data_IF_221260843174
#
_entry.id   IF_221260843174
#
_cell.length_a   1.000
_cell.length_b   1.000
_cell.length_c   1.000
_cell.angle_alpha   90.00
_cell.angle_beta   90.00
_cell.angle_gamma   90.00
#
_symmetry.space_group_name_H-M   'P 1'
#
loop_
_entity.id
_entity.type
_entity.pdbx_description
1 polymer ?
#
# COMPACT_ATOMS: atom_id res chain seq x y z
N UNK A 1 -8.57 -0.79 16.12
CA UNK A 1 -9.09 -1.91 15.38
C UNK A 1 -7.93 -3.15 15.02
N UNK A 2 -7.80 -4.52 15.25
CA UNK A 2 -7.29 -5.58 13.97
C UNK A 2 -7.81 -5.42 12.83
N UNK A 3 -6.54 -5.10 12.30
CA UNK A 3 -6.31 -4.68 10.68
C UNK A 3 -6.94 -3.73 9.94
N UNK A 4 -6.27 -2.41 11.41
CA UNK A 4 -6.32 -0.95 10.59
C UNK A 4 -5.26 -1.10 9.46
N UNK A 5 -4.31 -1.25 9.06
CA UNK A 5 -3.68 -1.24 7.84
C UNK A 5 -4.33 -1.31 6.47
N UNK A 6 -4.87 -2.84 6.45
CA UNK A 6 -5.71 -2.97 5.47
C UNK A 6 -7.28 -2.52 5.37
N UNK A 7 -7.24 -2.24 6.33
CA UNK A 7 -8.75 -1.31 6.43
C UNK A 7 -9.08 -0.01 5.84
N UNK A 8 -7.94 0.75 6.36
CA UNK A 8 -7.71 2.06 6.06
C UNK A 8 -7.41 2.38 3.97
N UNK A 9 -6.81 1.47 3.31
CA UNK A 9 -6.69 1.40 2.59
C UNK A 9 -7.64 0.73 2.03
N UNK A 10 -8.43 -0.45 2.23
CA UNK A 10 -9.33 -1.01 1.35
C UNK A 10 -10.70 0.51 1.75
N UNK A 11 -11.06 0.42 2.70
CA UNK A 11 -12.07 2.01 2.71
C UNK A 11 -12.06 2.85 1.76
N UNK A 12 -10.84 3.19 1.65
CA UNK A 12 -10.31 4.30 0.60
C UNK A 12 -10.45 4.51 -0.34
N UNK A 13 -10.23 2.73 -1.14
CA UNK A 13 -10.27 2.20 -2.38
C UNK A 13 -11.71 1.79 -2.66
N UNK A 14 -12.93 1.05 -1.81
CA UNK A 14 -14.03 1.68 -2.06
C UNK A 14 -14.65 2.72 -2.23
N UNK A 15 -14.41 3.98 -1.48
CA UNK A 15 -15.12 5.12 -1.99
C UNK A 15 -14.11 5.33 -3.45
N UNK A 16 -13.26 5.58 -3.75
CA UNK A 16 -12.65 5.73 -5.30
C UNK A 16 -13.05 4.90 -6.41
N UNK A 17 -13.44 3.53 -5.95
CA UNK A 17 -14.16 2.85 -7.27
C UNK A 17 -15.96 3.23 -7.60
N UNK A 18 -16.08 3.99 -6.41
CA UNK A 18 -17.56 4.88 -6.77
C UNK A 18 -17.48 6.12 -8.02
N UNK A 19 -15.97 6.59 -7.84
CA UNK A 19 -15.33 7.73 -8.66
C UNK A 19 -14.53 7.47 -10.14
N UNK A 20 -13.70 6.44 -10.11
CA UNK A 20 -13.26 6.13 -11.03
C UNK A 20 -13.27 4.97 -11.69
N UNK A 21 -12.75 4.10 -13.12
CA UNK A 21 -12.99 3.06 -13.28
C UNK A 21 -11.51 2.42 -13.10
N UNK A 22 -11.63 1.73 -11.68
CA UNK A 22 -11.01 0.74 -11.11
C UNK A 22 -11.77 -0.30 -11.26
N UNK A 23 -10.32 -1.43 -11.67
CA UNK A 23 -10.49 -3.00 -10.61
C UNK A 23 -9.33 -3.26 -9.35
N UNK A 24 -10.74 -2.94 -8.16
CA UNK A 24 -10.03 -3.17 -6.61
C UNK A 24 -9.84 -5.03 -6.83
N UNK A 25 -8.50 -5.21 -6.31
CA UNK A 25 -8.19 -6.55 -6.32
C UNK A 25 -8.34 -7.26 -4.69
N UNK A 26 -8.64 -8.28 -4.11
CA UNK A 26 -8.71 -8.38 -2.59
C UNK A 26 -7.22 -8.07 -2.08
N UNK A 27 -7.62 -8.02 -1.05
CA UNK A 27 -6.26 -7.00 -0.14
C UNK A 27 -5.35 -7.86 0.20
N UNK A 28 -4.52 -8.10 0.84
CA UNK A 28 -3.72 -8.71 1.45
C UNK A 28 -3.74 -8.69 2.71
N UNK A 29 -3.96 -9.11 3.62
CA UNK A 29 -4.42 -9.13 5.67
C UNK A 29 -3.35 -9.22 6.37
N UNK A 30 -1.69 -9.47 5.59
CA UNK A 30 -0.74 -9.85 6.39
C UNK A 30 0.47 -9.21 5.81
N UNK A 31 1.33 -8.89 6.98
CA UNK A 31 2.54 -8.11 6.50
C UNK A 31 3.41 -8.86 7.15
N UNK A 32 5.04 -8.57 6.86
CA UNK A 32 6.11 -8.40 7.77
C UNK A 32 6.03 -6.87 8.63
N UNK A 33 7.06 -7.55 9.23
CA UNK A 33 7.28 -6.57 10.85
C UNK A 33 6.04 -6.16 11.71
N UNK A 34 5.34 -7.14 11.84
CA UNK A 34 3.99 -6.60 12.18
C UNK A 34 3.89 -7.02 13.79
N UNK A 35 5.33 -7.33 14.46
CA UNK A 35 5.82 -7.39 16.03
C UNK A 35 6.33 -6.18 16.63
N UNK A 36 6.94 -5.51 15.99
CA UNK A 36 7.61 -4.09 16.10
C UNK A 36 7.18 -3.69 18.07
N UNK A 37 5.82 -3.90 17.52
CA UNK A 37 5.29 -2.82 18.83
C UNK A 37 5.04 -3.76 20.21
N UNK A 38 4.47 -4.87 19.59
CA UNK A 38 3.70 -5.93 20.74
C UNK A 38 4.25 -7.53 20.01
N UNK A 39 4.30 -8.35 20.87
CA UNK A 39 4.92 -9.70 20.46
C UNK A 39 3.38 -10.12 19.83
N UNK A 40 3.93 -11.71 18.81
CA UNK A 40 2.59 -11.68 17.99
C UNK A 40 1.38 -12.65 19.08
N UNK A 41 1.71 -13.27 19.30
CA UNK A 41 0.29 -14.06 19.81
C UNK A 41 -0.15 -13.16 21.15
N UNK A 42 0.08 -11.74 21.68
CA UNK A 42 -0.84 -11.79 22.77
C UNK A 42 -1.19 -9.96 22.33
N UNK A 43 -1.16 -9.83 21.11
CA UNK A 43 -1.93 -8.94 20.76
C UNK A 43 -2.49 -8.67 19.45
N UNK A 44 -2.47 -10.32 18.63
CA UNK A 44 -3.48 -10.81 17.60
C UNK A 44 -2.66 -10.11 16.26
N UNK A 45 -0.81 -9.80 16.70
CA UNK A 45 -0.23 -9.28 15.27
C UNK A 45 0.55 -10.40 14.56
N UNK A 46 -0.12 -10.64 13.90
CA UNK A 46 0.29 -11.96 12.97
C UNK A 46 1.71 -11.71 11.82
N UNK A 47 2.95 -12.12 12.21
CA UNK A 47 4.03 -11.78 11.10
C UNK A 47 4.25 -13.51 10.28
N UNK A 48 4.10 -12.40 9.01
CA UNK A 48 4.55 -13.02 7.73
C UNK A 48 6.10 -12.59 7.22
N UNK A 49 7.14 -13.74 6.80
CA UNK A 49 8.27 -13.08 6.33
C UNK A 49 8.13 -12.55 4.89
N UNK A 50 8.85 -11.82 5.27
CA UNK A 50 8.74 -10.69 3.74
C UNK A 50 8.59 -11.92 2.92
N UNK A 51 10.05 -12.69 2.69
CA UNK A 51 10.39 -13.75 1.67
C UNK A 51 9.12 -14.62 0.95
N UNK A 52 8.22 -14.99 2.32
CA UNK A 52 6.69 -15.20 1.79
C UNK A 52 5.71 -14.37 0.91
N UNK A 53 5.77 -13.33 1.82
CA UNK A 53 4.92 -11.98 0.89
C UNK A 53 5.78 -12.00 -0.64
N UNK A 54 7.54 -11.11 -0.72
CA UNK A 54 7.16 -11.19 -1.56
C UNK A 54 6.86 -12.27 -2.79
N UNK A 55 7.48 -13.94 -2.63
CA UNK A 55 6.92 -15.01 -3.14
C UNK A 55 5.62 -15.10 -4.10
N UNK A 56 4.38 -15.18 -2.69
CA UNK A 56 3.52 -14.66 -3.56
C UNK A 56 3.08 -13.35 -4.02
N UNK A 57 3.39 -12.30 -3.98
CA UNK A 57 3.21 -11.39 -4.78
C UNK A 57 4.12 -11.29 -6.10
N UNK A 58 5.02 -11.53 -6.50
CA UNK A 58 6.00 -11.92 -7.45
C UNK A 58 4.76 -13.22 -8.30
N UNK A 59 4.27 -14.36 -8.15
CA UNK A 59 3.43 -14.83 -8.64
C UNK A 59 1.91 -14.01 -8.81
N UNK A 60 1.30 -13.34 -7.97
CA UNK A 60 0.05 -12.30 -8.33
C UNK A 60 0.56 -11.43 -9.77
N UNK A 61 1.36 -10.55 -9.79
CA UNK A 61 1.58 -9.61 -10.69
C UNK A 61 2.22 -10.70 -11.73
N UNK A 62 3.05 -11.37 -11.80
CA UNK A 62 3.02 -12.19 -13.65
C UNK A 62 1.99 -12.60 -13.86
N UNK A 63 0.57 -13.28 -12.72
CA UNK A 63 -0.47 -13.20 -13.62
C UNK A 63 -1.33 -12.77 -14.41
N UNK A 64 -0.90 -11.39 -13.53
CA UNK A 64 -1.52 -9.84 -13.86
C UNK A 64 -1.06 -9.39 -15.33
N UNK A 65 -0.20 -9.12 -15.04
CA UNK A 65 0.74 -9.51 -16.50
C UNK A 65 0.91 -10.31 -18.04
N UNK A 66 0.18 -11.63 -17.37
CA UNK A 66 0.27 -12.36 -18.52
C UNK A 66 -1.46 -12.25 -18.89
N UNK A 67 -2.48 -11.68 -17.87
CA UNK A 67 -4.31 -11.07 -18.23
C UNK A 67 -3.68 -10.22 -19.02
N UNK A 68 -2.89 -9.50 -19.38
CA UNK A 68 -3.11 -8.38 -20.36
C UNK A 68 -2.48 -6.83 -19.13
N UNK A 69 -2.45 -6.30 -17.79
CA UNK A 69 -2.96 -5.40 -17.24
C UNK A 69 -1.21 -4.71 -17.24
N UNK A 70 -1.18 -3.31 -17.57
CA UNK A 70 -0.27 -2.71 -17.41
C UNK A 70 -0.22 -1.24 -16.65
N UNK A 71 -0.90 -1.34 -16.08
CA UNK A 71 -1.26 -0.35 -14.67
C UNK A 71 -1.64 -0.56 -14.03
N UNK A 72 -0.69 -0.99 -12.86
CA UNK A 72 -0.87 -1.84 -11.57
C UNK A 72 -0.29 -0.89 -10.69
N UNK A 73 -1.17 -0.60 -9.49
CA UNK A 73 -0.68 0.20 -8.35
C UNK A 73 -1.10 -0.45 -7.11
N UNK A 74 -0.28 -0.78 -6.08
CA UNK A 74 -0.70 -1.10 -4.35
C UNK A 74 -0.65 0.06 -4.04
N UNK A 75 -0.61 0.00 -2.73
CA UNK A 75 -1.08 0.80 -1.94
C UNK A 75 -0.40 0.02 -0.43
N UNK A 76 0.32 1.10 0.20
CA UNK A 76 0.67 0.56 1.94
C UNK A 76 0.46 1.51 2.54
N UNK A 77 -0.37 0.94 4.03
CA UNK A 77 -0.01 1.94 5.06
C UNK A 77 0.72 1.93 6.28
N UNK A 78 1.26 0.40 6.74
CA UNK A 78 2.06 0.10 8.07
C UNK A 78 3.26 0.78 6.91
N UNK A 79 3.77 1.78 8.41
CA UNK A 79 5.50 2.31 8.17
C UNK A 79 5.51 3.17 6.77
N UNK A 80 4.27 3.92 6.49
CA UNK A 80 4.16 4.89 5.39
C UNK A 80 4.99 5.86 5.09
N UNK A 81 5.45 6.25 6.66
CA UNK A 81 6.86 7.59 6.93
C UNK A 81 7.96 6.70 6.20
N UNK A 82 8.29 5.22 6.26
CA UNK A 82 9.50 5.30 6.06
C UNK A 82 9.39 4.42 4.33
N UNK A 83 8.32 4.55 3.67
CA UNK A 83 8.33 4.14 2.23
C UNK A 83 9.45 4.22 1.25
N UNK A 84 9.86 5.60 1.47
CA UNK A 84 10.84 5.36 0.47
C UNK A 84 12.14 5.31 0.44
N UNK A 85 12.76 4.91 2.27
CA UNK A 85 13.67 4.44 2.80
C UNK A 85 13.68 2.56 2.43
N UNK A 86 12.35 1.95 2.65
CA UNK A 86 11.94 0.80 2.23
C UNK A 86 11.96 0.17 3.79
N UNK A 87 10.33 -0.68 3.98
CA UNK A 87 10.68 -1.31 5.16
C UNK A 87 10.06 -2.63 4.96
N UNK A 88 10.30 -3.95 5.43
CA UNK A 88 10.35 -5.36 4.77
C UNK A 88 9.24 -5.41 3.92
N UNK A 89 8.07 -5.12 4.47
CA UNK A 89 6.82 -5.11 3.64
C UNK A 89 6.51 -4.23 2.23
N UNK A 90 6.91 -3.34 1.99
CA UNK A 90 6.70 -2.55 0.65
C UNK A 90 8.48 -2.57 0.04
N UNK A 91 9.66 -3.65 0.79
CA UNK A 91 10.47 -3.58 0.09
C UNK A 91 10.07 -5.23 -1.04
N UNK A 92 9.69 -6.43 -0.23
CA UNK A 92 8.94 -7.29 -0.51
C UNK A 92 7.95 -7.10 -1.85
N UNK A 93 7.15 -6.33 -2.16
CA UNK A 93 5.80 -6.11 -3.37
C UNK A 93 7.06 -5.46 -3.89
N UNK A 94 7.88 -4.32 -3.82
CA UNK A 94 8.70 -3.08 -4.94
C UNK A 94 9.30 -4.34 -5.50
N UNK A 95 10.18 -5.72 -4.56
CA UNK A 95 11.18 -6.27 -5.57
C UNK A 95 10.34 -7.18 -6.34
N UNK A 96 9.19 -7.78 -5.61
CA UNK A 96 8.18 -8.78 -6.61
C UNK A 96 7.67 -8.34 -8.25
N UNK A 97 7.69 -6.70 -7.60
CA UNK A 97 6.98 -5.84 -9.07
C UNK A 97 7.86 -5.86 -10.08
N UNK A 98 9.39 -5.87 -9.65
CA UNK A 98 10.44 -5.82 -10.77
C UNK A 98 11.00 -7.30 -10.94
N UNK A 99 10.64 -7.98 -10.67
CA UNK A 99 11.25 -9.74 -10.98
C UNK A 99 9.92 -10.20 -11.95
N UNK A 100 8.72 -9.69 -11.98
CA UNK A 100 7.69 -9.89 -12.34
C UNK A 100 7.66 -9.07 -13.96
N UNK A 101 7.81 -7.83 -13.61
CA UNK A 101 8.13 -7.42 -14.87
C UNK A 101 9.56 -7.96 -15.69
N UNK A 102 10.50 -8.22 -14.90
CA UNK A 102 11.47 -8.45 -16.05
C UNK A 102 11.59 -9.90 -16.24
N UNK A 103 10.66 -10.96 -15.53
CA UNK A 103 10.61 -12.00 -16.41
C UNK A 103 9.32 -12.41 -17.32
N UNK A 104 8.69 -11.77 -17.24
CA UNK A 104 7.55 -11.16 -18.11
C UNK A 104 8.14 -10.64 -19.63
N UNK A 105 9.24 -9.51 -19.31
CA UNK A 105 9.93 -8.94 -20.43
C UNK A 105 10.79 -10.42 -21.03
N UNK A 106 11.55 -11.10 -20.15
CA UNK A 106 12.46 -12.36 -20.94
C UNK A 106 11.60 -13.28 -22.23
N UNK A 107 9.87 -13.49 -21.13
CA UNK A 107 9.28 -14.74 -21.59
C UNK A 107 9.11 -13.73 -22.79
N UNK A 108 8.65 -13.03 -23.07
CA UNK A 108 7.86 -12.82 -24.01
C UNK A 108 8.95 -11.96 -25.72
N UNK A 109 10.28 -11.15 -24.77
CA UNK A 109 10.99 -10.70 -25.78
C UNK A 109 12.07 -11.59 -26.12
N UNK A 110 12.31 -12.32 -25.25
CA UNK A 110 13.61 -13.94 -25.38
C UNK A 110 15.17 -13.21 -24.90
N UNK A 111 15.67 -14.36 -25.06
CA UNK A 111 17.20 -13.88 -24.21
C UNK A 111 17.91 -12.39 -24.60
N UNK A 112 18.25 -11.97 -23.84
CA UNK A 112 18.87 -10.59 -24.71
C UNK A 112 18.13 -9.79 -25.65
N UNK A 113 17.40 -9.48 -25.13
CA UNK A 113 15.89 -8.42 -25.58
C UNK A 113 16.48 -7.39 -25.85
N UNK A 114 16.90 -6.64 -24.73
CA UNK A 114 17.79 -5.47 -24.42
C UNK A 114 18.72 -4.79 -25.90
N UNK A 115 19.29 -6.12 -26.51
CA UNK A 115 20.34 -5.26 -26.72
C UNK A 115 19.78 -5.39 -28.78
N UNK A 116 18.60 -5.93 -28.48
CA UNK A 116 18.36 -6.54 -29.91
C UNK A 116 18.00 -4.90 -30.68
N UNK A 117 18.31 -4.75 -31.83
CA UNK A 117 18.59 -3.26 -32.95
C UNK A 117 16.83 -3.03 -32.95
N UNK A 118 15.80 -3.82 -32.51
CA UNK A 118 14.79 -3.29 -32.41
C UNK A 118 14.03 -2.48 -31.22
N UNK A 119 15.20 -2.56 -29.88
CA UNK A 119 14.67 -1.32 -28.82
C UNK A 119 15.66 -0.61 -29.34
N UNK A 120 16.26 -0.25 -30.08
CA UNK A 120 17.63 0.95 -30.50
C UNK A 120 16.73 2.97 -30.16
N UNK A 121 15.31 2.35 -29.65
CA UNK A 121 14.18 3.42 -29.81
C UNK A 121 14.25 3.66 -27.84
N UNK A 122 14.62 2.64 -27.10
CA UNK A 122 14.34 2.29 -26.01
C UNK A 122 14.17 3.34 -24.92
N UNK A 123 15.35 4.56 -24.88
CA UNK A 123 14.90 5.57 -24.21
C UNK A 123 14.02 6.37 -24.33
N UNK A 124 13.74 6.59 -26.35
CA UNK A 124 12.80 7.91 -26.32
C UNK A 124 11.43 7.05 -26.04
N UNK A 125 11.54 5.80 -26.52
CA UNK A 125 10.01 5.32 -26.14
C UNK A 125 9.55 5.15 -24.54
N UNK A 126 10.70 5.27 -23.30
CA UNK A 126 10.68 5.13 -22.62
C UNK A 126 10.41 6.95 -21.69
N UNK A 127 10.58 7.85 -22.35
CA UNK A 127 10.84 9.46 -22.40
C UNK A 127 8.91 9.70 -22.57
N UNK A 128 8.64 8.96 -23.57
CA UNK A 128 7.11 9.34 -23.84
C UNK A 128 6.05 7.74 -23.22
N UNK A 129 6.89 7.37 -22.09
CA UNK A 129 5.86 6.96 -21.11
C UNK A 129 5.76 5.18 -21.40
N UNK A 130 5.99 4.74 -22.20
CA UNK A 130 6.00 3.29 -22.60
C UNK A 130 7.25 2.51 -21.69
N UNK A 131 7.77 3.13 -20.32
CA UNK A 131 8.09 2.15 -19.29
C UNK A 131 7.62 1.06 -19.08
N UNK A 132 8.26 -0.30 -19.21
CA UNK A 132 7.79 -1.55 -18.34
C UNK A 132 7.60 -1.51 -17.03
N UNK A 133 9.11 -0.86 -16.41
CA UNK A 133 9.09 -0.64 -14.87
C UNK A 133 8.08 0.76 -14.35
N UNK A 134 7.39 0.93 -15.58
CA UNK A 134 6.52 1.77 -14.55
C UNK A 134 4.69 0.95 -14.35
N UNK A 135 4.89 -0.13 -14.98
CA UNK A 135 3.43 -1.23 -14.70
C UNK A 135 3.14 -1.18 -13.72
N UNK A 136 4.12 -1.68 -12.80
CA UNK A 136 3.79 -2.00 -11.56
C UNK A 136 4.28 -0.94 -10.65
N UNK A 137 3.01 -0.15 -9.98
CA UNK A 137 3.71 1.05 -9.07
C UNK A 137 3.14 0.72 -7.29
N UNK A 138 4.15 1.20 -6.40
CA UNK A 138 3.45 0.76 -4.93
C UNK A 138 4.17 2.45 -4.74
N UNK A 139 2.48 2.85 -3.60
CA UNK A 139 2.84 3.99 -3.39
C UNK A 139 2.45 3.46 -1.46
N UNK A 140 2.94 4.72 -0.54
CA UNK A 140 2.38 4.83 0.83
C UNK A 140 1.15 4.89 0.47
N UNK A 141 0.43 5.04 1.44
CA UNK A 141 -1.00 5.41 1.62
C UNK A 141 -0.99 6.84 1.99
N UNK A 142 -0.34 7.46 2.78
CA UNK A 142 0.01 8.55 3.28
C UNK A 142 1.16 9.29 2.69
N UNK A 143 1.19 10.01 1.85
CA UNK A 143 2.63 10.71 1.03
C UNK A 143 3.55 11.62 2.38
N UNK A 144 4.26 12.55 2.02
CA UNK A 144 4.40 13.43 2.67
C UNK A 144 3.90 14.46 3.10
N UNK A 145 3.14 14.79 2.08
CA UNK A 145 2.17 15.87 2.22
C UNK A 145 1.06 15.43 3.15
N UNK A 146 0.98 14.40 3.45
CA UNK A 146 -0.31 13.88 4.16
C UNK A 146 0.13 14.41 5.86
N UNK A 147 1.81 13.19 5.85
CA UNK A 147 2.28 13.29 6.97
C UNK A 147 2.52 14.17 7.61
N UNK A 148 2.78 15.71 6.73
CA UNK A 148 3.33 17.30 7.50
C UNK A 148 1.71 17.69 7.98
N UNK A 149 0.58 16.65 7.59
CA UNK A 149 -0.73 17.99 7.80
C UNK A 149 -1.78 17.63 8.41
N UNK A 150 -1.34 15.47 8.83
CA UNK A 150 -2.61 15.08 9.20
C UNK A 150 -1.76 14.22 10.40
N UNK A 151 -2.26 13.75 11.78
CA UNK A 151 -1.87 13.06 12.70
C UNK A 151 -1.65 11.44 12.54
N UNK A 152 0.20 11.60 11.97
CA UNK A 152 0.21 10.23 11.75
C UNK A 152 0.95 9.56 13.11
N UNK A 153 0.43 8.14 13.56
CA UNK A 153 0.65 7.56 15.01
C UNK A 153 0.36 5.92 14.33
N UNK A 154 0.59 5.25 15.76
CA UNK A 154 0.14 4.26 15.68
C UNK A 154 -1.10 3.48 16.79
N UNK A 155 -2.15 3.23 16.20
CA UNK A 155 -3.51 3.66 16.94
C UNK A 155 -4.32 4.88 17.83
N UNK A 156 -3.31 5.86 17.87
CA UNK A 156 -3.67 6.89 18.06
C UNK A 156 -4.89 7.01 17.61
N UNK A 157 -4.58 9.53 17.60
CA UNK A 157 -5.49 10.10 17.68
C UNK A 157 -5.57 10.27 15.49
N UNK A 158 -4.52 9.69 14.79
CA UNK A 158 -4.99 9.65 13.52
C UNK A 158 -5.30 8.30 13.00
N UNK A 159 -5.00 7.28 13.11
CA UNK A 159 -5.24 5.85 12.79
C UNK A 159 -7.01 5.94 13.45
N UNK A 160 -6.77 5.97 14.44
CA UNK A 160 -8.33 6.05 15.27
C UNK A 160 -9.11 6.66 14.45
N UNK A 161 -9.10 8.05 14.28
CA UNK A 161 -9.64 9.13 13.51
C UNK A 161 -10.49 8.24 12.09
N UNK A 162 -9.15 7.65 11.24
CA UNK A 162 -9.62 7.47 10.02
C UNK A 162 -10.86 5.89 10.21
N UNK A 163 -10.39 4.95 11.34
CA UNK A 163 -11.37 4.01 11.33
C UNK A 163 -12.61 4.43 11.59
N UNK A 164 -13.06 5.78 12.36
CA UNK A 164 -14.15 6.35 12.92
C UNK A 164 -15.22 7.01 11.60
N UNK A 165 -14.61 6.83 10.22
CA UNK A 165 -14.84 7.40 9.19
C UNK A 165 -15.07 6.54 7.97
N UNK A 166 -14.25 5.46 8.11
CA UNK A 166 -14.20 4.11 7.40
C UNK A 166 -15.51 3.23 7.45
N UNK A 167 -15.14 2.55 8.80
CA UNK A 167 -15.95 1.96 9.28
C UNK A 167 -16.11 2.20 10.99
N UNK A 168 -16.62 2.83 11.64
CA UNK A 168 -17.08 3.13 12.97
C UNK A 168 -17.58 1.92 13.80
N UNK A 169 -18.11 0.75 13.22
CA UNK A 169 -18.12 -0.25 13.99
C UNK A 169 -17.21 -0.91 14.77
N UNK A 170 -16.08 -0.72 13.98
CA UNK A 170 -15.10 -1.29 14.79
C UNK A 170 -14.01 -0.46 15.89
N UNK A 171 -14.32 0.59 15.76
CA UNK A 171 -14.03 1.29 17.40
C UNK A 171 -14.84 1.59 18.58
N UNK A 172 -13.86 1.05 19.67
CA UNK A 172 -14.97 0.62 21.02
C UNK A 172 -14.14 1.35 21.61
N UNK A 173 -14.48 3.23 22.18
CA UNK A 173 -13.96 4.49 22.63
C UNK A 173 -14.00 4.00 23.78
N UNK A 174 -14.89 3.27 24.70
CA UNK A 174 -15.28 2.73 25.77
C UNK A 174 -14.53 1.83 26.26
N UNK A 175 -13.76 0.82 25.63
CA UNK A 175 -12.09 0.01 25.33
C UNK A 175 -11.01 0.74 25.22
N UNK A 176 -10.82 2.01 25.43
CA UNK A 176 -9.59 2.74 25.20
C UNK A 176 -9.17 3.06 26.44
N UNK A 177 -7.42 2.82 26.65
CA UNK A 177 -6.64 2.42 27.72
C UNK A 177 -5.49 3.09 27.43
N UNK A 178 -5.04 4.33 28.04
CA UNK A 178 -3.93 4.70 28.09
C UNK A 178 -2.36 4.14 28.80
N UNK A 179 -2.22 2.58 28.95
CA UNK A 179 -1.06 2.01 29.41
C UNK A 179 -0.20 1.76 28.14
N UNK A 180 -0.63 2.03 26.84
CA UNK A 180 -0.06 1.93 25.85
C UNK A 180 0.34 3.33 25.57
N UNK A 181 1.38 3.96 25.55
CA UNK A 181 1.61 5.49 24.86
C UNK A 181 1.98 5.86 23.59
N UNK A 182 1.91 4.52 23.08
CA UNK A 182 1.73 5.06 21.54
C UNK A 182 -0.03 5.08 20.93
N UNK A 183 -0.82 4.88 21.99
CA UNK A 183 -2.40 4.80 21.74
C UNK A 183 -2.88 5.99 22.23
N UNK A 184 -2.23 6.56 23.39
CA UNK A 184 -2.78 7.81 24.05
C UNK A 184 -3.58 8.39 23.91
N UNK A 185 -3.46 8.97 22.99
CA UNK A 185 -3.41 10.49 21.69
C UNK A 185 -5.09 9.99 21.19
N UNK A 186 -5.60 8.44 20.84
CA UNK A 186 -6.74 8.34 20.91
C UNK A 186 -7.79 9.10 21.34
N UNK A 187 -7.92 9.22 22.42
CA UNK A 187 -8.80 10.13 23.14
C UNK A 187 -9.16 11.03 22.33
N UNK A 188 -8.49 11.87 21.79
CA UNK A 188 -8.95 12.79 20.52
C UNK A 188 -9.18 12.45 19.15
N UNK A 189 -9.51 11.16 19.60
CA UNK A 189 -9.83 11.12 17.62
C UNK A 189 -11.50 11.31 17.64
N UNK A 190 -11.51 11.80 16.25
CA UNK A 190 -12.80 12.01 16.09
C UNK A 190 -13.45 11.56 14.52
N UNK A 191 -14.48 11.28 14.04
CA UNK A 191 -15.12 10.78 12.45
C UNK A 191 -14.79 12.13 11.96
N UNK A 192 -14.90 13.38 12.29
CA UNK A 192 -14.65 14.25 11.62
C UNK A 192 -12.96 14.77 11.37
N UNK A 193 -12.51 14.42 11.96
CA UNK A 193 -10.75 14.07 11.80
C UNK A 193 -10.61 13.11 10.79
N UNK A 194 -10.96 11.99 10.86
CA UNK A 194 -11.00 10.90 9.82
C UNK A 194 -10.88 11.53 8.57
N UNK A 195 -12.39 11.79 8.73
CA UNK A 195 -12.90 12.67 7.17
C UNK A 195 -11.87 13.12 6.47
N UNK A 196 -11.38 14.06 7.32
CA UNK A 196 -10.29 14.97 6.61
C UNK A 196 -8.98 14.33 6.21
N UNK A 197 -8.58 13.36 6.94
CA UNK A 197 -7.71 12.47 6.53
C UNK A 197 -8.08 11.44 5.41
N UNK A 198 -9.19 10.75 5.09
CA UNK A 198 -9.61 10.19 4.21
C UNK A 198 -9.99 10.76 2.89
N UNK A 199 -9.89 12.26 2.45
CA UNK A 199 -9.93 13.32 1.66
C UNK A 199 -8.76 13.55 1.40
N UNK A 200 -7.79 13.97 2.51
CA UNK A 200 -6.35 13.67 1.54
C UNK A 200 -6.12 12.48 1.22
N UNK A 201 -6.00 11.29 1.61
CA UNK A 201 -5.49 9.98 1.06
C UNK A 201 -6.46 10.02 0.00
N UNK A 202 -7.94 9.96 -0.56
CA UNK A 202 -8.14 10.31 -1.92
C UNK A 202 -7.67 10.93 -2.72
N UNK A 203 -7.11 11.95 -2.65
CA UNK A 203 -6.88 13.27 -3.31
C UNK A 203 -4.62 12.85 -3.51
N UNK A 204 -4.48 12.26 -2.66
CA UNK A 204 -3.27 11.25 -3.13
C UNK A 204 -3.21 10.28 -3.89
N UNK A 205 -4.49 9.56 -3.77
CA UNK A 205 -4.88 8.79 -4.81
C UNK A 205 -5.28 8.87 -6.08
N UNK A 206 -6.08 9.96 -6.25
CA UNK A 206 -6.32 10.25 -7.62
C UNK A 206 -5.01 10.40 -8.77
N UNK A 207 -4.49 11.30 -7.78
CA UNK A 207 -3.11 11.96 -8.42
C UNK A 207 -2.14 11.32 -8.80
N UNK A 208 -1.96 9.68 -8.08
CA UNK A 208 -1.17 8.76 -8.73
C UNK A 208 -1.79 7.71 -9.53
N UNK A 209 -3.04 7.63 -9.31
CA UNK A 209 -3.26 6.54 -10.34
C UNK A 209 -3.98 7.40 -11.53
N UNK A 210 -3.81 8.59 -12.19
CA UNK A 210 -4.25 9.39 -13.00
C UNK A 210 -5.41 10.17 -13.65
#
# INVERSE_FOLDING_TARGET
PVGMDTLAVEGCLARLEKEMDLVVLPVFYYGAASFAVAQPERNGSIHVDSAVLRAMAEQMFAGLLRVGFRNLHFFIHHQSENFAAGMPTDLAFKFAARRATFAFLEETRGDGWWGDPAMANYYEAHAEGSDPFSWIQGHPLMDAEILAAYPFDHAGQGETSLMMALYPDTVAMDRHSDEQWYAASAVDASAELGEQGVEMILAHMRRVLG
#
